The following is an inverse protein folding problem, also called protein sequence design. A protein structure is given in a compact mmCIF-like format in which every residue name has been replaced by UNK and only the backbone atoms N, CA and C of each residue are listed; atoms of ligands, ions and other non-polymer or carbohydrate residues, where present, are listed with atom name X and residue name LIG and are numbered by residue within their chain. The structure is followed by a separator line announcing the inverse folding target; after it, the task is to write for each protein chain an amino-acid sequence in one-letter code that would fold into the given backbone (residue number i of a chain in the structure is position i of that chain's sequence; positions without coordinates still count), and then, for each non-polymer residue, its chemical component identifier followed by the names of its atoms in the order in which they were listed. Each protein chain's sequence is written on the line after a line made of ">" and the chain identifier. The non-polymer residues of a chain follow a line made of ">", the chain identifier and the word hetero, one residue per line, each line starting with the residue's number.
data_IF_186667330398
#
_entry.id   IF_186667330398
#
_cell.length_a   1.000
_cell.length_b   1.000
_cell.length_c   1.000
_cell.angle_alpha   90.00
_cell.angle_beta   90.00
_cell.angle_gamma   90.00
#
_symmetry.space_group_name_H-M   'P 1'
#
loop_
_entity.id
_entity.type
_entity.pdbx_description
1 polymer ?
#
# COMPACT_ATOMS: atom_id res chain seq x y z
N UNK A 1 13.14 -59.53 1.74
CA UNK A 1 12.48 -58.25 1.32
C UNK A 1 11.96 -57.76 2.21
N UNK A 2 12.10 -56.01 1.90
CA UNK A 2 11.76 -54.94 2.67
C UNK A 2 11.54 -54.96 3.77
N UNK A 3 12.22 -54.03 4.83
CA UNK A 3 11.98 -52.45 5.01
C UNK A 3 11.06 -52.41 5.69
N UNK A 4 10.70 -51.54 6.74
CA UNK A 4 10.71 -49.88 6.89
C UNK A 4 11.29 -50.46 8.85
N UNK A 5 12.04 -49.93 8.81
CA UNK A 5 12.62 -48.83 10.36
C UNK A 5 11.75 -47.95 10.62
N UNK A 6 11.08 -48.15 12.07
CA UNK A 6 10.84 -47.07 13.02
C UNK A 6 12.03 -46.61 13.82
N UNK A 7 12.29 -44.76 13.68
CA UNK A 7 12.05 -44.21 14.51
C UNK A 7 12.07 -42.88 13.76
N UNK A 8 12.23 -41.71 14.79
CA UNK A 8 12.42 -40.05 14.83
C UNK A 8 11.82 -39.36 14.09
N UNK A 9 10.90 -38.80 14.88
CA UNK A 9 10.60 -37.37 14.57
C UNK A 9 11.75 -36.44 15.36
N UNK A 10 12.63 -35.86 14.45
CA UNK A 10 13.49 -34.95 14.67
C UNK A 10 12.97 -33.76 14.12
N UNK A 11 12.45 -32.79 15.33
CA UNK A 11 12.44 -31.47 14.98
C UNK A 11 13.66 -30.61 14.55
N UNK A 12 13.92 -30.17 13.22
CA UNK A 12 15.22 -29.63 12.68
C UNK A 12 14.15 -28.32 12.44
N UNK A 13 14.50 -27.22 13.37
CA UNK A 13 14.89 -26.08 13.60
C UNK A 13 15.14 -25.26 12.00
N UNK A 14 14.97 -25.60 11.02
CA UNK A 14 15.23 -24.67 9.76
C UNK A 14 14.21 -23.46 9.47
N UNK A 15 14.53 -22.52 9.47
CA UNK A 15 13.24 -21.48 8.95
C UNK A 15 12.93 -21.05 7.94
N UNK A 16 12.01 -22.03 7.33
CA UNK A 16 11.18 -22.10 5.85
C UNK A 16 10.40 -20.58 6.45
N UNK A 17 11.23 -19.62 5.56
CA UNK A 17 10.15 -18.60 5.42
C UNK A 17 9.34 -18.76 4.41
N UNK A 18 8.01 -18.22 5.11
CA UNK A 18 6.51 -18.93 4.42
C UNK A 18 6.89 -17.75 3.14
N UNK A 19 7.22 -18.32 1.70
CA UNK A 19 7.19 -17.63 0.79
C UNK A 19 6.05 -17.40 0.84
N UNK A 20 5.01 -16.34 1.21
CA UNK A 20 3.78 -16.14 0.34
C UNK A 20 3.89 -16.07 -1.27
N UNK A 21 3.54 -17.41 -1.94
CA UNK A 21 3.00 -16.88 -3.25
C UNK A 21 1.96 -16.38 -3.29
N UNK A 22 1.62 -14.86 -2.59
CA UNK A 22 0.58 -13.77 -2.32
C UNK A 22 0.73 -12.88 -3.81
N UNK A 23 -0.33 -13.10 -4.47
CA UNK A 23 -0.66 -11.86 -5.23
C UNK A 23 -0.55 -10.66 -4.54
N UNK A 24 0.21 -9.64 -4.40
CA UNK A 24 0.16 -8.72 -4.15
C UNK A 24 -1.19 -8.00 -4.62
N UNK A 25 -2.28 -7.74 -3.43
CA UNK A 25 -3.67 -7.06 -3.77
C UNK A 25 -3.45 -5.51 -3.39
N UNK A 26 -4.02 -5.08 -4.49
CA UNK A 26 -3.97 -3.08 -4.44
C UNK A 26 -4.40 -2.97 -5.42
N UNK A 27 -5.39 -1.60 -5.19
CA UNK A 27 -5.99 -0.71 -6.34
C UNK A 27 -4.76 0.37 -6.87
N UNK A 28 -4.51 0.63 -8.26
CA UNK A 28 -3.53 1.37 -8.01
C UNK A 28 -4.19 3.23 -8.16
N UNK A 29 -3.50 3.70 -8.07
CA UNK A 29 -3.91 5.67 -8.35
C UNK A 29 -4.70 5.77 -9.33
N UNK A 30 -4.59 4.84 -10.38
CA UNK A 30 -5.44 5.19 -11.52
C UNK A 30 -7.08 4.75 -11.57
N UNK A 31 -7.32 3.48 -10.85
CA UNK A 31 -8.45 3.11 -10.28
C UNK A 31 -8.90 4.20 -9.13
N UNK A 32 -8.13 4.61 -8.26
CA UNK A 32 -8.73 5.40 -7.30
C UNK A 32 -9.03 6.64 -7.68
N UNK A 33 -8.41 7.44 -8.92
CA UNK A 33 -8.97 8.76 -8.76
C UNK A 33 -10.23 8.80 -10.15
N UNK A 34 -10.61 8.06 -11.05
CA UNK A 34 -12.00 7.99 -11.38
C UNK A 34 -13.28 7.94 -10.23
N UNK A 35 -14.16 8.66 -11.02
CA UNK A 35 -15.35 9.14 -10.31
C UNK A 35 -16.27 7.88 -9.92
N UNK A 36 -16.27 7.06 -10.92
CA UNK A 36 -17.25 6.14 -10.80
C UNK A 36 -16.73 4.75 -9.79
N UNK A 37 -15.55 5.11 -8.97
CA UNK A 37 -14.84 4.02 -7.77
C UNK A 37 -15.30 4.95 -6.43
N UNK A 38 -15.26 6.39 -6.13
CA UNK A 38 -15.50 6.81 -5.23
C UNK A 38 -16.64 6.30 -4.55
N UNK A 39 -17.42 5.72 -4.96
CA UNK A 39 -18.23 4.52 -3.68
C UNK A 39 -17.08 3.82 -2.91
N UNK A 40 -16.08 3.26 -3.39
CA UNK A 40 -15.67 2.65 -2.51
C UNK A 40 -14.25 3.32 -2.11
N UNK A 41 -14.47 4.82 -1.30
CA UNK A 41 -13.54 5.54 -1.27
C UNK A 41 -14.25 5.01 0.45
N UNK A 42 -13.78 4.24 1.43
CA UNK A 42 -14.13 3.96 2.52
C UNK A 42 -13.36 4.95 4.30
N UNK A 43 -14.15 5.75 4.76
CA UNK A 43 -13.37 7.06 5.20
C UNK A 43 -12.79 7.72 5.12
N UNK A 44 -12.33 7.90 3.86
CA UNK A 44 -11.62 9.19 3.64
C UNK A 44 -12.68 9.49 1.96
N UNK A 45 -12.54 11.19 2.24
CA UNK A 45 -13.17 11.80 0.80
C UNK A 45 -12.58 12.52 -0.14
N UNK A 46 -12.85 12.29 -1.48
CA UNK A 46 -11.97 13.25 -2.34
C UNK A 46 -11.41 14.57 -1.80
N UNK A 47 -12.29 15.82 -1.35
CA UNK A 47 -11.99 16.58 -0.93
C UNK A 47 -11.12 17.15 0.35
N UNK A 48 -11.01 15.68 1.19
CA UNK A 48 -10.25 16.06 2.62
C UNK A 48 -9.18 16.07 1.83
N UNK A 49 -8.16 17.31 3.01
CA UNK A 49 -6.44 17.15 2.46
C UNK A 49 -5.55 16.66 3.08
N UNK A 50 -4.63 16.35 2.75
CA UNK A 50 -3.49 15.62 3.19
C UNK A 50 -3.48 16.06 4.60
N UNK A 51 -2.96 16.82 4.84
CA UNK A 51 -3.18 17.62 6.50
C UNK A 51 -4.64 16.93 7.04
N UNK A 52 -5.54 16.78 6.52
CA UNK A 52 -6.29 16.22 7.79
C UNK A 52 -6.57 14.25 7.44
N UNK A 53 -6.04 14.28 6.56
CA UNK A 53 -6.34 12.70 6.64
C UNK A 53 -4.86 11.96 6.87
N UNK A 54 -3.59 12.63 6.43
CA UNK A 54 -1.90 12.45 7.12
C UNK A 54 -1.90 12.55 8.33
N UNK A 55 -2.43 13.91 8.61
CA UNK A 55 -2.09 14.83 9.74
C UNK A 55 -0.53 15.61 8.94
N UNK A 56 0.10 15.65 8.21
CA UNK A 56 1.05 16.34 7.11
C UNK A 56 0.74 16.75 5.98
N UNK A 57 1.76 16.87 4.88
CA UNK A 57 1.45 17.64 3.23
C UNK A 57 0.94 18.27 3.09
N UNK A 58 0.09 19.14 4.38
CA UNK A 58 -0.37 20.51 3.41
C UNK A 58 -1.68 20.38 2.69
N UNK A 59 -2.49 21.49 2.26
CA UNK A 59 -3.66 21.76 1.54
C UNK A 59 -4.10 21.25 0.57
N UNK A 60 -2.92 20.43 -0.57
CA UNK A 60 -3.49 19.39 -1.55
C UNK A 60 -4.43 18.44 -1.17
N UNK A 61 -5.52 18.80 -1.87
CA UNK A 61 -6.73 17.62 -1.10
C UNK A 61 -6.46 16.11 -1.97
N UNK A 62 -7.17 15.03 -1.65
CA UNK A 62 -6.60 13.65 -1.54
C UNK A 62 -6.51 13.48 -3.24
N UNK A 63 -8.33 13.95 -3.72
CA UNK A 63 -8.13 13.67 -5.33
C UNK A 63 -6.88 14.25 -6.19
N UNK A 64 -6.70 15.65 -5.51
CA UNK A 64 -5.57 16.58 -6.83
C UNK A 64 -4.32 15.85 -6.47
N UNK A 65 -3.98 14.92 -4.89
CA UNK A 65 -2.83 14.07 -5.00
C UNK A 65 -2.53 13.02 -5.91
N UNK A 66 -3.79 12.33 -5.95
CA UNK A 66 -4.08 11.34 -7.07
C UNK A 66 -3.84 11.85 -8.83
N UNK A 67 -4.69 13.00 -8.99
CA UNK A 67 -3.99 14.05 -10.20
C UNK A 67 -2.76 14.08 -10.58
N UNK A 68 -2.06 14.14 -9.57
CA UNK A 68 -0.41 15.02 -9.52
C UNK A 68 -0.08 14.27 -10.90
N UNK A 69 0.71 15.15 -11.59
CA UNK A 69 2.03 14.61 -12.38
C UNK A 69 3.32 15.18 -11.85
N UNK A 70 4.22 14.25 -12.80
CA UNK A 70 5.57 14.45 -12.76
C UNK A 70 5.66 13.29 -11.47
N UNK A 71 7.46 13.63 -11.27
CA UNK A 71 7.96 12.78 -10.18
C UNK A 71 8.08 12.93 -8.79
N UNK A 72 8.90 12.28 -8.03
CA UNK A 72 9.50 13.04 -7.22
C UNK A 72 8.06 12.70 -6.49
N UNK A 73 8.20 14.19 -5.27
CA UNK A 73 6.61 14.33 -4.26
C UNK A 73 5.30 14.11 -5.20
N UNK A 74 5.20 14.64 -5.86
CA UNK A 74 3.83 14.12 -6.98
C UNK A 74 3.60 12.89 -7.09
N UNK A 75 4.79 12.12 -7.63
CA UNK A 75 4.76 10.44 -7.80
C UNK A 75 4.35 10.15 -6.17
N UNK A 76 4.98 10.36 -5.19
CA UNK A 76 4.92 9.98 -3.91
C UNK A 76 3.08 9.97 -3.41
N UNK A 77 2.70 11.35 -3.73
CA UNK A 77 1.70 11.64 -3.18
C UNK A 77 0.17 10.83 -4.34
N UNK A 78 0.39 10.35 -5.52
CA UNK A 78 -0.25 10.13 -5.95
C UNK A 78 -0.44 8.31 -5.46
N UNK A 79 1.06 7.67 -5.53
CA UNK A 79 1.10 6.87 -4.50
C UNK A 79 0.38 6.42 -3.44
N UNK A 80 1.26 6.74 -2.28
CA UNK A 80 0.76 7.87 -1.26
C UNK A 80 -1.09 7.57 -0.77
N UNK A 81 -1.83 8.37 -1.32
CA UNK A 81 -3.35 8.41 -1.21
C UNK A 81 -3.93 6.82 -2.19
N UNK A 82 -3.42 5.96 -2.88
CA UNK A 82 -3.50 5.01 -3.31
C UNK A 82 -3.80 3.86 -2.25
N UNK A 83 -1.91 4.00 -1.59
CA UNK A 83 -1.70 3.16 -0.76
C UNK A 83 -2.90 3.40 0.80
N UNK A 84 -3.25 4.46 1.19
CA UNK A 84 -4.09 4.94 2.17
C UNK A 84 -5.73 4.23 1.94
N UNK A 85 -6.28 4.21 0.24
CA UNK A 85 -7.71 4.08 0.08
C UNK A 85 -7.27 2.14 0.23
N UNK A 86 -6.62 1.96 -0.40
CA UNK A 86 -6.07 0.27 -0.34
C UNK A 86 -6.19 -0.55 1.18
N UNK A 87 -5.33 0.50 2.31
CA UNK A 87 -5.69 0.00 3.31
C UNK A 87 -6.95 -0.21 4.24
N UNK A 88 -8.27 0.88 3.54
CA UNK A 88 -9.58 0.84 3.93
C UNK A 88 -10.23 -0.01 3.55
N UNK A 89 -10.41 -0.63 1.92
CA UNK A 89 -11.08 -0.61 1.11
C UNK A 89 -10.87 -2.31 1.02
N UNK A 90 -9.28 -2.54 0.48
CA UNK A 90 -9.02 -4.20 -0.15
C UNK A 90 -8.57 -4.71 1.22
N UNK A 91 -9.04 -5.70 0.83
CA UNK A 91 -8.83 -7.10 2.21
C UNK A 91 -7.46 -7.48 1.71
N UNK A 92 -6.56 -7.44 2.79
CA UNK A 92 -5.33 -8.20 2.88
C UNK A 92 -4.23 -7.19 2.41
N UNK A 93 -4.46 -6.26 1.70
CA UNK A 93 -3.25 -4.76 1.68
C UNK A 93 -2.44 -4.88 2.89
N UNK A 94 -0.70 -4.69 1.99
CA UNK A 94 0.08 -5.60 2.59
C UNK A 94 0.50 -3.97 3.85
N UNK A 95 -0.30 -2.80 3.97
CA UNK A 95 -0.27 -1.95 4.63
C UNK A 95 -1.17 -1.79 5.45
N UNK A 96 -1.37 -1.20 7.12
CA UNK A 96 -2.02 -0.89 7.18
C UNK A 96 -2.39 1.24 7.21
N UNK A 97 -3.43 1.64 7.22
CA UNK A 97 -3.34 2.85 7.54
C UNK A 97 -2.38 3.74 8.07
N UNK A 98 -2.28 3.56 9.48
CA UNK A 98 -0.99 3.43 10.14
C UNK A 98 0.60 3.83 9.78
N UNK A 99 0.48 2.76 9.07
CA UNK A 99 1.95 2.87 8.32
C UNK A 99 2.21 3.15 7.50
N UNK A 100 0.99 3.31 6.33
CA UNK A 100 1.27 4.26 4.98
C UNK A 100 1.73 6.23 5.47
N UNK A 101 0.46 6.57 6.65
CA UNK A 101 0.77 7.68 7.06
C UNK A 101 2.34 7.90 7.80
N UNK A 102 2.89 7.13 8.57
CA UNK A 102 4.02 7.20 9.22
C UNK A 102 4.98 7.42 7.82
N UNK A 103 5.03 6.02 6.64
CA UNK A 103 6.24 6.19 5.48
C UNK A 103 6.07 7.89 4.80
N UNK A 104 4.81 8.03 4.88
CA UNK A 104 4.66 9.64 3.65
C UNK A 104 4.74 10.44 4.48
N UNK A 105 4.66 10.77 5.91
CA UNK A 105 5.00 12.02 6.80
C UNK A 105 6.77 12.14 6.83
N UNK A 106 7.31 10.66 7.19
CA UNK A 106 8.76 10.13 7.10
C UNK A 106 9.37 10.26 5.86
N UNK A 107 8.90 10.38 4.50
CA UNK A 107 9.29 10.58 3.62
C UNK A 107 9.30 12.46 3.48
N UNK A 108 8.47 13.37 3.96
CA UNK A 108 8.66 14.51 3.48
C UNK A 108 9.44 15.10 4.51
N UNK A 109 9.27 14.53 5.85
CA UNK A 109 10.63 14.76 6.79
C UNK A 109 12.06 14.82 6.36
N UNK A 110 12.13 13.23 5.26
CA UNK A 110 13.31 13.27 4.87
C UNK A 110 13.25 13.14 3.41
N UNK A 111 12.90 14.32 2.42
CA UNK A 111 13.28 14.39 1.05
C UNK A 111 13.82 13.11 0.34
N UNK A 112 15.38 12.50 1.32
CA UNK A 112 15.97 11.45 0.45
C UNK A 112 15.34 9.70 0.20
N UNK A 113 14.76 9.89 0.40
CA UNK A 113 13.52 8.97 0.45
C UNK A 113 12.22 8.54 0.21
N UNK A 114 11.94 9.91 -0.93
CA UNK A 114 10.40 9.90 -1.62
C UNK A 114 10.73 9.11 -2.79
N UNK A 115 11.80 8.44 -3.31
CA UNK A 115 11.55 7.80 -4.21
C UNK A 115 11.58 6.62 -3.81
N UNK A 116 12.26 5.87 -2.86
CA UNK A 116 12.10 5.20 -1.97
C UNK A 116 10.65 4.64 -1.16
N UNK A 117 9.82 5.68 -0.88
CA UNK A 117 8.63 5.11 -0.48
C UNK A 117 7.62 5.08 -1.55
N UNK A 118 7.89 5.78 -2.44
CA UNK A 118 6.67 5.81 -3.77
C UNK A 118 7.05 4.37 -4.00
N UNK A 119 8.42 4.03 -4.57
CA UNK A 119 8.03 2.79 -5.05
C UNK A 119 8.20 1.51 -4.27
N UNK A 120 8.02 1.25 -3.23
CA UNK A 120 7.00 0.79 -1.78
C UNK A 120 5.74 0.76 -1.93
N UNK A 121 4.83 1.82 -2.03
CA UNK A 121 3.57 2.09 -2.47
C UNK A 121 3.24 1.51 -3.47
N UNK A 122 3.94 1.63 -4.87
CA UNK A 122 3.73 1.41 -6.17
C UNK A 122 3.64 -0.30 -6.18
N UNK A 123 4.48 -0.65 -5.51
CA UNK A 123 4.51 -2.03 -5.68
C UNK A 123 3.55 -2.80 -4.53
N UNK A 124 3.09 -2.08 -3.89
CA UNK A 124 1.46 -3.12 -3.33
C UNK A 124 0.18 -2.78 -3.92
N UNK A 125 0.39 -1.35 -4.80
CA UNK A 125 -0.86 -0.78 -5.46
C UNK A 125 -1.03 -1.69 -7.05
N UNK A 126 0.06 -1.95 -7.22
CA UNK A 126 0.06 -2.30 -8.82
C UNK A 126 -0.61 -4.17 -8.75
N UNK A 127 -0.80 -4.47 -7.51
CA UNK A 127 -1.17 -5.79 -7.16
C UNK A 127 -3.05 -5.68 -8.04
N UNK A 128 -3.51 -6.93 -8.05
CA UNK A 128 -4.22 -7.67 -8.49
C UNK A 128 -5.50 -6.74 -7.72
N UNK A 129 -6.13 -5.69 -8.56
CA UNK A 129 -7.35 -4.92 -7.51
C UNK A 129 -8.58 -6.11 -7.67
N UNK A 130 -9.16 -6.00 -6.32
CA UNK A 130 -10.37 -6.99 -6.14
C UNK A 130 -11.47 -6.23 -6.26
N UNK A 131 -11.63 -4.78 -6.38
CA UNK A 131 -12.72 -4.02 -6.70
C UNK A 131 -13.48 -3.96 -8.26
N UNK A 132 -14.36 -3.56 -7.95
CA UNK A 132 -15.11 -3.39 -9.91
C UNK A 132 -14.60 -2.10 -10.16
#
# INVERSE_FOLDING_TARGET
>A
MKKKAVVLAAAMLLGFSTYSFGWDVGCTPGYWKQTQHFDSWIGYTPDQTFQSAFGCGGSTTLIEGLNANGGGLYALERQAVAALLNSKAVSHYSYTTQQVIEKFCGALNNGDIIETVKNRFESHNDGECPLN
#
